data_IF_551513643915
#
_entry.id   IF_551513643915
#
_cell.length_a   1.000
_cell.length_b   1.000
_cell.length_c   1.000
_cell.angle_alpha   90.00
_cell.angle_beta   90.00
_cell.angle_gamma   90.00
#
_symmetry.space_group_name_H-M   'P 1'
#
loop_
_entity.id
_entity.type
_entity.pdbx_description
1 polymer ?
#
# COMPACT_ATOMS: atom_id res chain seq x y z
N UNK A 1 7.86 -7.53 13.94
CA UNK A 1 6.71 -7.85 14.84
C UNK A 1 5.46 -6.97 14.73
N UNK A 2 4.70 -7.00 15.39
CA UNK A 2 3.37 -5.93 15.36
C UNK A 2 4.52 -4.67 16.04
N UNK A 3 4.29 -3.27 16.09
CA UNK A 3 4.96 -2.44 16.60
C UNK A 3 3.85 -0.92 16.33
N UNK A 4 3.59 -0.63 17.84
CA UNK A 4 2.64 0.70 17.55
C UNK A 4 3.28 1.70 18.39
N UNK A 5 2.77 2.80 17.94
CA UNK A 5 3.91 4.07 17.95
C UNK A 5 2.31 5.20 18.49
N UNK A 6 2.48 6.14 19.78
CA UNK A 6 1.91 7.08 19.92
C UNK A 6 1.84 8.59 19.52
N UNK A 7 1.77 8.95 18.63
CA UNK A 7 1.99 10.79 18.72
C UNK A 7 0.95 11.66 18.61
N UNK A 8 0.57 12.08 17.45
CA UNK A 8 -0.81 12.64 17.76
C UNK A 8 -2.21 11.99 17.72
N UNK A 9 -2.94 11.91 18.32
CA UNK A 9 -4.15 11.05 18.59
C UNK A 9 -5.13 11.50 17.67
N UNK A 10 -5.09 12.77 16.92
CA UNK A 10 -6.15 13.37 16.08
C UNK A 10 -6.61 11.88 14.77
N UNK A 11 -4.58 11.44 14.63
CA UNK A 11 -4.83 10.63 13.18
C UNK A 11 -4.16 9.48 13.37
N UNK A 12 -5.10 8.20 12.98
CA UNK A 12 -3.81 6.72 13.28
C UNK A 12 -4.13 6.64 11.98
N UNK A 13 -3.09 5.43 11.38
CA UNK A 13 -2.21 4.85 10.64
C UNK A 13 -2.06 3.13 11.04
N UNK A 14 -2.98 2.65 10.00
CA UNK A 14 -2.77 1.04 10.59
C UNK A 14 -2.33 0.76 8.56
N UNK A 15 -1.00 0.07 8.70
CA UNK A 15 -0.10 -0.18 7.65
C UNK A 15 0.55 -1.42 8.04
N UNK A 16 0.83 -1.83 7.23
CA UNK A 16 1.45 -3.43 7.14
C UNK A 16 3.16 -2.88 6.20
N UNK A 17 4.34 -3.99 6.45
CA UNK A 17 5.43 -3.57 5.32
C UNK A 17 5.83 -2.14 4.81
N UNK A 18 6.15 -2.38 3.76
CA UNK A 18 6.76 -0.77 3.22
C UNK A 18 6.06 0.46 2.81
N UNK A 19 4.31 0.28 3.25
CA UNK A 19 3.75 1.45 3.06
C UNK A 19 3.81 2.11 4.93
N UNK A 20 4.63 1.56 5.62
CA UNK A 20 4.92 2.36 6.99
C UNK A 20 5.65 3.09 6.68
N UNK A 21 6.94 3.04 6.18
CA UNK A 21 7.56 3.65 5.51
C UNK A 21 6.97 5.18 5.42
N UNK A 22 6.63 4.72 3.62
CA UNK A 22 5.87 6.21 2.88
C UNK A 22 4.73 6.71 3.98
N UNK A 23 4.12 6.04 4.49
CA UNK A 23 3.13 6.83 5.55
C UNK A 23 3.78 7.58 6.54
N UNK A 24 4.86 7.38 7.09
CA UNK A 24 6.03 7.68 8.28
C UNK A 24 6.21 9.08 7.08
N UNK A 25 6.84 9.06 6.09
CA UNK A 25 8.14 9.74 5.53
C UNK A 25 6.37 11.10 4.94
N UNK A 26 5.26 10.67 4.94
CA UNK A 26 3.88 11.56 4.50
C UNK A 26 3.61 12.50 5.74
N UNK A 27 3.29 11.82 6.83
CA UNK A 27 2.75 12.13 8.23
C UNK A 27 3.68 12.10 9.04
N UNK A 28 4.44 12.69 9.89
CA UNK A 28 5.35 12.19 10.85
C UNK A 28 4.50 11.91 12.58
N UNK A 29 3.82 13.09 12.37
CA UNK A 29 3.28 13.50 13.70
C UNK A 29 1.78 12.17 13.99
N UNK A 30 0.89 11.57 12.72
CA UNK A 30 0.36 10.40 13.37
C UNK A 30 0.89 9.34 14.47
N UNK A 31 0.17 8.92 14.65
CA UNK A 31 -0.50 7.73 15.62
C UNK A 31 -0.12 6.20 14.79
N UNK A 32 0.48 5.40 14.98
CA UNK A 32 1.11 4.49 13.71
C UNK A 32 0.84 3.10 14.89
N UNK A 33 0.35 2.05 14.11
CA UNK A 33 -0.07 0.53 13.80
C UNK A 33 0.65 -0.16 12.68
N UNK A 34 1.57 -0.84 13.14
CA UNK A 34 2.25 -1.73 12.22
C UNK A 34 2.40 -2.99 12.10
N UNK A 35 1.42 -3.41 11.39
CA UNK A 35 1.17 -4.87 11.41
C UNK A 35 2.77 -5.57 10.88
N UNK A 36 3.18 -6.29 11.77
CA UNK A 36 4.20 -7.89 10.80
C UNK A 36 3.55 -8.31 10.29
N UNK A 37 2.37 -9.06 10.14
CA UNK A 37 1.37 -10.23 9.56
C UNK A 37 0.36 -9.43 8.92
N UNK A 38 -0.15 -9.16 7.60
CA UNK A 38 -1.31 -9.28 7.40
C UNK A 38 -2.44 -10.36 7.86
N UNK A 39 -2.05 -11.50 8.10
CA UNK A 39 -3.18 -12.31 8.50
C UNK A 39 -2.09 -13.69 9.28
N UNK A 40 -2.97 -14.39 10.34
CA UNK A 40 -3.61 -13.96 10.67
C UNK A 40 -3.74 -12.42 11.78
N UNK A 41 -5.04 -11.64 11.08
CA UNK A 41 -4.82 -10.34 12.23
C UNK A 41 -5.17 -10.01 13.52
N UNK A 42 -4.16 -9.43 13.90
CA UNK A 42 -4.28 -9.16 15.80
C UNK A 42 -4.95 -8.01 16.29
N UNK A 43 -6.44 -9.29 16.34
CA UNK A 43 -7.76 -7.77 16.13
C UNK A 43 -7.75 -7.38 17.23
N UNK A 44 -7.05 -7.65 18.51
CA UNK A 44 -7.25 -6.70 20.11
C UNK A 44 -5.88 -5.76 19.70
N UNK A 45 -5.09 -5.65 19.14
CA UNK A 45 -4.34 -4.79 18.76
C UNK A 45 -5.19 -4.05 17.86
N UNK A 46 -5.48 -3.70 16.94
CA UNK A 46 -6.51 -3.12 15.88
C UNK A 46 -7.70 -2.56 16.58
N UNK A 47 -8.33 -3.10 17.82
CA UNK A 47 -9.17 -2.08 18.62
C UNK A 47 -8.86 -1.36 19.65
N UNK A 48 -7.79 -1.81 20.30
CA UNK A 48 -6.51 -1.26 21.59
C UNK A 48 -5.95 0.10 20.57
N UNK A 49 -5.78 0.28 19.53
CA UNK A 49 -5.30 1.41 18.61
C UNK A 49 -6.38 2.27 18.18
N UNK A 50 -7.82 1.66 17.78
CA UNK A 50 -8.86 2.45 17.16
C UNK A 50 -9.52 3.13 18.19
N UNK A 51 -9.32 2.46 19.50
CA UNK A 51 -9.49 3.47 20.62
C UNK A 51 -8.72 4.38 21.26
N UNK A 52 -7.81 4.63 20.99
CA UNK A 52 -6.63 5.66 21.09
C UNK A 52 -6.44 7.02 19.94
N UNK A 53 -7.39 7.02 19.09
CA UNK A 53 -7.44 7.77 17.84
C UNK A 53 -8.56 8.58 17.31
N UNK A 54 -8.40 9.48 16.81
CA UNK A 54 -10.01 10.23 16.38
C UNK A 54 -10.31 9.84 15.08
N UNK A 55 -9.79 9.60 14.13
CA UNK A 55 -9.72 9.29 12.58
C UNK A 55 -8.64 8.16 12.10
N UNK A 56 -9.04 6.98 11.36
CA UNK A 56 -8.34 6.10 11.37
C UNK A 56 -8.11 6.22 9.38
N UNK A 57 -7.32 6.14 9.03
CA UNK A 57 -6.69 5.37 7.59
C UNK A 57 -5.79 4.00 7.97
N UNK A 58 -6.02 3.58 7.10
CA UNK A 58 -5.14 2.05 6.29
C UNK A 58 -4.93 2.60 5.11
N UNK A 59 -2.87 2.57 5.08
CA UNK A 59 -2.18 2.32 4.13
C UNK A 59 -1.64 1.01 3.53
N UNK A 60 -2.38 0.54 2.49
CA UNK A 60 -1.78 -0.75 2.04
C UNK A 60 -1.95 -0.66 0.61
N UNK A 61 -0.73 -1.83 0.11
CA UNK A 61 -0.15 -1.81 -1.40
C UNK A 61 -1.23 -2.80 -1.47
N UNK A 62 -1.94 -2.64 -3.45
CA UNK A 62 -2.20 -3.21 -3.57
C UNK A 62 -3.93 -3.20 -3.42
N UNK A 63 -4.68 -4.75 -3.05
CA UNK A 63 -6.03 -4.32 -2.73
C UNK A 63 -6.64 -3.73 -1.56
N UNK A 64 -7.56 -4.24 -1.55
CA UNK A 64 -8.70 -3.54 0.46
C UNK A 64 -8.06 -4.28 1.28
N UNK A 65 -7.21 -5.07 1.02
CA UNK A 65 -7.74 -6.05 2.42
C UNK A 65 -7.70 -5.86 3.52
N UNK A 66 -6.69 -5.33 4.46
CA UNK A 66 -6.51 -4.88 5.76
C UNK A 66 -8.03 -4.11 6.12
N UNK A 67 -8.30 -2.87 4.88
CA UNK A 67 -9.37 -1.97 4.89
C UNK A 67 -10.79 -3.13 5.84
N UNK A 68 -11.02 -3.90 4.22
CA UNK A 68 -12.08 -4.43 4.22
C UNK A 68 -12.68 -5.39 5.73
N UNK A 69 -11.35 -6.27 6.15
CA UNK A 69 -11.22 -6.81 7.18
C UNK A 69 -11.38 -6.21 8.96
N UNK A 70 -10.68 -4.78 8.56
CA UNK A 70 -11.33 -4.07 9.51
C UNK A 70 -12.22 -3.05 9.39
N UNK A 71 -13.03 -3.02 8.72
CA UNK A 71 -14.19 -2.39 8.77
C UNK A 71 -15.37 -3.55 9.10
N UNK A 72 -15.14 -4.94 8.67
CA UNK A 72 -15.95 -5.98 8.83
C UNK A 72 -15.90 -6.48 10.67
N UNK A 73 -14.71 -5.83 11.27
CA UNK A 73 -15.00 -5.37 12.81
C UNK A 73 -15.63 -4.41 13.28
N UNK A 74 -16.09 -3.70 12.41
CA UNK A 74 -17.09 -2.41 13.15
C UNK A 74 -16.25 -1.59 13.16
N UNK A 75 -15.26 -1.32 12.80
CA UNK A 75 -14.04 0.03 13.28
C UNK A 75 -14.43 1.10 11.91
N UNK A 76 -14.78 2.40 11.96
CA UNK A 76 -15.06 3.72 11.17
C UNK A 76 -13.79 3.75 10.56
N UNK A 77 -13.08 3.57 9.57
CA UNK A 77 -12.16 4.19 9.01
C UNK A 77 -12.41 4.94 7.58
N UNK A 78 -11.26 6.17 7.13
CA UNK A 78 -11.04 6.48 5.94
C UNK A 78 -10.95 5.89 4.74
N UNK A 79 -11.68 5.34 3.37
CA UNK A 79 -11.37 4.50 2.60
C UNK A 79 -10.22 4.96 1.85
N UNK A 80 -9.28 4.44 1.30
CA UNK A 80 -8.47 4.89 0.05
C UNK A 80 -9.36 4.91 -0.98
N UNK A 81 -9.22 6.29 -2.29
CA UNK A 81 -10.19 5.94 -3.42
C UNK A 81 -9.67 5.01 -4.36
N UNK A 82 -10.35 4.61 -5.30
CA UNK A 82 -10.42 3.44 -6.15
C UNK A 82 -9.18 3.30 -6.90
N UNK A 83 -9.48 4.71 -7.60
CA UNK A 83 -8.38 4.97 -8.57
C UNK A 83 -6.82 4.41 -8.08
N UNK A 84 -6.40 4.17 -6.72
CA UNK A 84 -5.25 4.17 -6.37
C UNK A 84 -4.69 3.35 -5.42
N UNK A 85 -5.61 1.92 -5.99
CA UNK A 85 -5.60 0.36 -6.08
C UNK A 85 -4.80 -0.12 -6.82
N UNK A 86 -4.78 0.61 -7.97
CA UNK A 86 -3.81 0.18 -9.54
C UNK A 86 -2.75 0.36 -9.46
N UNK A 87 -1.47 -0.59 -9.57
CA UNK A 87 0.20 0.15 -9.39
C UNK A 87 0.89 -0.12 -8.38
N UNK A 88 2.07 0.16 -7.83
CA UNK A 88 2.77 0.06 -7.00
C UNK A 88 2.08 0.77 -5.93
N UNK A 89 2.25 0.91 -4.66
CA UNK A 89 2.44 1.84 -3.74
C UNK A 89 3.48 3.05 -3.89
N UNK A 90 3.12 4.22 -3.99
CA UNK A 90 4.68 5.28 -3.68
C UNK A 90 3.89 6.57 -2.89
N UNK A 91 5.03 7.38 -2.56
CA UNK A 91 4.41 8.35 -1.60
C UNK A 91 3.31 9.94 -1.81
N UNK A 92 3.13 9.84 -2.85
CA UNK A 92 2.65 10.61 -3.68
C UNK A 92 1.08 10.09 -3.77
N UNK A 93 0.88 8.49 -3.70
CA UNK A 93 -0.55 7.95 -3.76
C UNK A 93 -1.09 7.78 -2.28
N UNK A 94 0.44 8.24 -1.24
CA UNK A 94 0.05 8.05 0.15
C UNK A 94 -0.53 9.50 1.01
N UNK A 95 0.25 10.69 0.17
CA UNK A 95 -0.08 12.00 0.23
C UNK A 95 -1.39 12.19 -0.22
N UNK A 96 -2.48 11.65 -1.35
CA UNK A 96 -3.03 11.87 -2.25
C UNK A 96 -4.46 11.28 -1.18
N UNK A 97 -3.77 9.93 -0.21
CA UNK A 97 -4.47 9.48 0.55
C UNK A 97 -5.03 10.03 1.53
N UNK A 98 -3.77 10.82 2.58
CA UNK A 98 -4.14 11.40 3.98
C UNK A 98 -4.23 12.90 3.83
N UNK A 99 -3.31 13.78 2.38
CA UNK A 99 -4.17 14.84 2.59
C UNK A 99 -4.66 15.10 1.39
N UNK A 100 -5.66 14.50 1.33
CA UNK A 100 -6.46 14.94 0.01
C UNK A 100 -5.94 15.62 -1.45
N UNK A 101 -4.35 15.62 -1.28
CA UNK A 101 -3.82 16.04 -2.59
C UNK A 101 -4.40 15.42 -3.75
N UNK A 102 -4.66 16.07 -4.85
CA UNK A 102 -4.69 15.69 -6.22
C UNK A 102 -3.70 14.74 -6.63
N UNK A 103 -3.67 13.63 -6.69
CA UNK A 103 -2.49 12.24 -7.79
C UNK A 103 -2.26 12.76 -8.91
N UNK A 104 -1.34 12.94 -9.45
CA UNK A 104 -1.15 12.83 -10.98
C UNK A 104 -0.37 11.68 -11.29
N UNK A 105 -1.41 10.56 -11.98
CA UNK A 105 -0.43 9.51 -12.47
C UNK A 105 0.99 10.12 -13.26
N UNK A 106 2.00 9.45 -13.50
CA UNK A 106 3.28 9.29 -13.91
C UNK A 106 3.11 9.32 -15.80
N UNK A 107 3.63 10.27 -16.16
CA UNK A 107 3.34 10.44 -17.79
C UNK A 107 4.48 8.57 -18.18
N UNK A 108 3.49 7.92 -18.98
CA UNK A 108 4.06 6.58 -19.89
C UNK A 108 5.37 7.63 -20.02
N UNK A 109 6.11 6.73 -19.83
CA UNK A 109 7.99 7.10 -20.48
C UNK A 109 7.84 5.91 -21.78
N UNK A 110 7.16 6.61 -22.72
CA UNK A 110 7.77 5.75 -23.94
C UNK A 110 7.93 4.79 -24.24
N UNK A 111 8.85 4.16 -25.25
CA UNK A 111 8.91 3.02 -25.88
C UNK A 111 9.75 2.44 -24.59
N UNK A 112 9.03 1.09 -23.70
CA UNK A 112 9.58 0.18 -22.76
C UNK A 112 10.49 -0.50 -23.68
N UNK A 113 11.90 -0.37 -23.36
CA UNK A 113 12.76 -1.79 -24.04
C UNK A 113 12.22 -2.91 -23.90
N UNK A 114 12.65 -3.67 -24.56
CA UNK A 114 12.22 -5.56 -23.84
C UNK A 114 13.55 -5.85 -23.03
N UNK A 115 13.01 -6.48 -22.03
CA UNK A 115 13.47 -6.89 -20.90
C UNK A 115 15.02 -7.64 -21.12
N UNK A 116 15.98 -6.81 -20.59
CA UNK A 116 17.29 -7.90 -20.97
C UNK A 116 17.51 -8.88 -20.53
N UNK A 117 17.38 -10.12 -20.91
CA UNK A 117 17.58 -11.45 -20.63
C UNK A 117 19.05 -12.08 -20.53
N UNK A 118 19.23 -12.09 -19.31
CA UNK A 118 20.71 -13.03 -19.17
C UNK A 118 20.33 -14.32 -20.25
N UNK A 119 21.75 -14.93 -20.38
CA UNK A 119 21.90 -16.56 -21.17
C UNK A 119 21.55 -17.77 -20.31
N UNK A 120 21.23 -16.93 -18.89
CA UNK A 120 20.58 -18.17 -18.05
C UNK A 120 19.17 -17.66 -18.01
N UNK A 121 18.43 -16.90 -18.40
CA UNK A 121 16.91 -16.82 -17.80
C UNK A 121 16.44 -17.96 -18.53
N UNK A 122 15.20 -18.50 -18.20
CA UNK A 122 14.48 -19.03 -18.03
C UNK A 122 13.31 -18.76 -19.24
N UNK A 123 12.93 -17.70 -18.75
CA UNK A 123 11.67 -16.38 -20.33
C UNK A 123 12.20 -16.15 -21.99
N UNK A 124 13.72 -16.54 -21.67
CA UNK A 124 14.98 -15.92 -23.07
C UNK A 124 13.77 -17.45 -24.37
N UNK A 125 13.29 -18.58 -24.15
CA UNK A 125 13.10 -19.28 -24.72
C UNK A 125 11.59 -19.02 -25.48
N UNK A 126 10.70 -18.34 -24.14
CA UNK A 126 9.15 -18.54 -24.54
C UNK A 126 9.31 -17.04 -25.26
N UNK A 127 10.21 -16.43 -24.78
CA UNK A 127 10.12 -14.20 -25.74
C UNK A 127 10.63 -15.16 -26.78
N UNK A 128 11.56 -15.72 -27.27
CA UNK A 128 12.18 -15.85 -29.00
C UNK A 128 10.53 -16.65 -29.38
N UNK A 129 10.52 -17.69 -28.87
CA UNK A 129 9.17 -18.47 -29.87
C UNK A 129 8.19 -17.24 -29.98
N UNK A 130 7.47 -16.53 -29.03
CA UNK A 130 6.46 -15.44 -29.07
C UNK A 130 6.89 -14.63 -29.85
N UNK A 131 8.36 -14.11 -30.43
CA UNK A 131 8.22 -13.02 -31.05
C UNK A 131 8.44 -13.76 -32.40
N UNK A 132 9.07 -14.92 -32.69
CA UNK A 132 9.40 -15.54 -33.85
C UNK A 132 7.77 -15.88 -34.39
N UNK A 133 6.73 -16.51 -33.46
CA UNK A 133 5.16 -15.92 -34.25
C UNK A 133 4.49 -14.71 -34.38
N UNK A 134 5.18 -13.75 -34.08
CA UNK A 134 4.56 -12.64 -33.82
C UNK A 134 3.58 -12.17 -33.51
N UNK A 135 3.34 -12.79 -31.85
CA UNK A 135 2.80 -12.70 -31.38
C UNK A 135 3.65 -11.47 -29.58
N UNK A 136 4.24 -11.06 -29.36
CA UNK A 136 4.96 -9.61 -28.90
C UNK A 136 5.37 -8.83 -29.50
#
# INVERSE_FOLDING_TARGET
MDEMELDSRDIGIITSGISYQYSKEVMTEASFLKLGMSYPLCKEKIYNFAKKVKKIFVIEEGDRFLENHIRAMGIELEAKPDELLLGELNIEKVESTLLKKKYSKPKEIGKVSPPKMCPGCPHRGIFYILNSLKLS
#
